data_IF_392511338269
#
_entry.id   IF_392511338269
#
_cell.length_a   1.000
_cell.length_b   1.000
_cell.length_c   1.000
_cell.angle_alpha   90.00
_cell.angle_beta   90.00
_cell.angle_gamma   90.00
#
_symmetry.space_group_name_H-M   'P 1'
#
loop_
_entity.id
_entity.type
_entity.pdbx_description
1 polymer ?
#
# COMPACT_ATOMS: atom_id res chain seq x y z
N UNK A 1 5.73 -13.74 20.34
CA UNK A 1 6.67 -13.83 19.41
C UNK A 1 7.56 -12.95 19.33
N UNK A 2 9.00 -12.65 18.36
CA UNK A 2 10.01 -11.99 18.84
C UNK A 2 9.69 -10.75 18.45
N UNK A 3 9.44 -9.64 19.31
CA UNK A 3 8.93 -8.47 19.17
C UNK A 3 9.04 -7.63 17.52
N UNK A 4 9.82 -7.92 16.57
CA UNK A 4 10.19 -7.62 15.29
C UNK A 4 9.74 -8.08 14.56
N UNK A 5 8.62 -9.25 14.78
CA UNK A 5 7.52 -10.32 13.82
C UNK A 5 6.17 -9.36 13.70
N UNK A 6 6.25 -8.95 15.26
CA UNK A 6 4.95 -7.85 15.71
C UNK A 6 4.84 -6.79 14.97
N UNK A 7 5.66 -5.88 14.90
CA UNK A 7 6.27 -4.71 14.62
C UNK A 7 6.12 -4.77 12.69
N UNK A 8 6.19 -5.82 12.24
CA UNK A 8 6.68 -6.40 11.06
C UNK A 8 5.27 -6.00 10.28
N UNK A 9 3.96 -7.21 11.01
CA UNK A 9 2.36 -7.17 11.11
C UNK A 9 1.64 -6.40 11.06
N UNK A 10 1.88 -5.60 12.14
CA UNK A 10 1.70 -3.99 12.60
C UNK A 10 1.36 -3.26 11.34
N UNK A 11 3.02 -3.40 10.71
CA UNK A 11 3.35 -2.33 9.77
C UNK A 11 2.45 -2.63 8.21
N UNK A 12 2.36 -4.31 8.01
CA UNK A 12 1.43 -4.47 6.82
C UNK A 12 0.16 -4.33 7.01
N UNK A 13 -0.61 -4.49 8.21
CA UNK A 13 -2.12 -3.76 8.45
C UNK A 13 -2.10 -2.67 8.13
N UNK A 14 -0.90 -1.65 8.73
CA UNK A 14 -0.99 -0.19 8.60
C UNK A 14 -1.38 -0.16 6.60
N UNK A 15 -0.21 -0.21 6.27
CA UNK A 15 -0.09 -0.29 4.82
C UNK A 15 -1.38 -0.81 4.17
N UNK A 16 -1.94 -2.19 4.06
CA UNK A 16 -3.48 -2.47 3.49
C UNK A 16 -4.26 -1.39 4.22
N UNK A 17 -4.52 -0.88 5.05
CA UNK A 17 -5.54 -0.55 5.53
C UNK A 17 -5.27 1.45 4.69
N UNK A 18 -4.11 1.94 4.43
CA UNK A 18 -4.22 3.22 3.70
C UNK A 18 -4.44 2.61 2.37
N UNK A 19 -4.06 2.03 1.91
CA UNK A 19 -4.40 1.34 0.09
C UNK A 19 -5.92 1.13 0.56
N UNK A 20 -6.54 0.60 1.33
CA UNK A 20 -7.80 0.27 1.21
C UNK A 20 -8.49 2.11 1.14
N UNK A 21 -8.13 2.20 2.25
CA UNK A 21 -9.11 3.92 2.38
C UNK A 21 -8.86 4.76 1.45
N UNK A 22 -6.96 4.65 0.28
CA UNK A 22 -6.87 5.71 -0.73
C UNK A 22 -7.88 4.53 -1.76
N UNK A 23 -7.61 3.72 -1.83
CA UNK A 23 -8.36 3.39 -3.19
C UNK A 23 -10.15 3.13 -2.87
N UNK A 24 -10.81 3.43 -1.90
CA UNK A 24 -12.21 3.62 -1.54
C UNK A 24 -11.86 5.22 -2.06
N UNK A 25 -11.06 6.21 -1.61
CA UNK A 25 -11.60 7.73 -2.24
C UNK A 25 -11.48 7.71 -3.60
N UNK A 26 -10.45 6.89 -4.68
CA UNK A 26 -10.40 7.29 -5.59
C UNK A 26 -11.91 6.70 -6.19
N UNK A 27 -12.55 5.16 -5.63
CA UNK A 27 -13.80 4.57 -6.39
C UNK A 27 -14.81 5.47 -5.78
N UNK A 28 -15.11 6.15 -5.10
CA UNK A 28 -16.12 6.82 -4.48
C UNK A 28 -16.20 8.80 -4.91
N UNK A 29 -15.21 8.79 -5.55
CA UNK A 29 -15.13 10.41 -5.87
C UNK A 29 -15.80 10.81 -7.21
N UNK A 30 -16.32 11.92 -7.85
CA UNK A 30 -16.86 11.73 -8.86
C UNK A 30 -15.86 13.00 -9.36
N UNK A 31 -15.09 13.75 -8.97
CA UNK A 31 -14.40 14.64 -9.29
C UNK A 31 -12.92 14.89 -8.96
N UNK A 32 -11.60 14.46 -9.73
CA UNK A 32 -10.44 14.53 -9.02
C UNK A 32 -9.72 15.32 -8.75
N UNK A 33 -8.89 15.59 -8.05
CA UNK A 33 -7.66 17.00 -7.81
C UNK A 33 -7.04 17.75 -8.39
N UNK A 34 -7.62 17.80 -9.74
CA UNK A 34 -7.39 18.58 -10.84
C UNK A 34 -8.76 19.08 -11.17
N UNK A 35 -9.77 19.22 -10.41
CA UNK A 35 -11.50 19.32 -10.87
C UNK A 35 -11.59 18.94 -12.46
N UNK A 36 -11.18 17.52 -12.67
CA UNK A 36 -11.89 16.66 -13.67
C UNK A 36 -13.23 15.46 -13.23
N UNK A 37 -14.30 15.36 -13.86
CA UNK A 37 -14.71 14.80 -13.84
C UNK A 37 -14.27 12.71 -14.25
N UNK A 38 -14.50 12.11 -13.21
CA UNK A 38 -14.18 10.82 -13.23
C UNK A 38 -14.70 9.86 -14.30
N UNK A 39 -14.42 9.85 -15.41
CA UNK A 39 -14.73 8.82 -15.88
C UNK A 39 -14.13 7.69 -15.37
N UNK A 40 -14.66 5.87 -16.12
CA UNK A 40 -14.22 4.84 -16.11
C UNK A 40 -12.89 4.81 -15.85
N UNK A 41 -12.39 5.35 -17.38
CA UNK A 41 -11.11 4.86 -17.91
C UNK A 41 -10.33 5.81 -16.91
N UNK A 42 -10.23 6.93 -16.57
CA UNK A 42 -9.55 8.00 -15.23
C UNK A 42 -9.50 7.53 -14.20
N UNK A 43 -10.77 6.47 -13.27
CA UNK A 43 -10.42 6.00 -12.58
C UNK A 43 -9.23 5.08 -12.76
N UNK A 44 -9.71 3.99 -13.24
CA UNK A 44 -8.54 2.99 -13.85
C UNK A 44 -7.06 3.65 -13.44
N UNK A 45 -7.27 4.36 -14.61
CA UNK A 45 -5.47 4.95 -14.50
C UNK A 45 -5.03 5.52 -13.02
N UNK A 46 -6.35 6.27 -12.41
CA UNK A 46 -5.62 6.44 -11.00
C UNK A 46 -5.80 5.04 -10.35
N UNK A 47 -6.18 4.16 -10.55
CA UNK A 47 -6.07 3.11 -9.39
C UNK A 47 -4.46 2.49 -9.86
N UNK A 48 -4.00 2.51 -10.71
CA UNK A 48 -2.64 2.14 -11.63
C UNK A 48 -1.66 2.50 -10.83
N UNK A 49 -1.69 3.80 -10.53
CA UNK A 49 -1.15 4.98 -10.02
C UNK A 49 -1.09 4.87 -8.78
N UNK A 50 -1.90 4.36 -8.09
CA UNK A 50 -2.01 3.85 -6.83
C UNK A 50 -1.11 2.99 -6.59
N UNK A 51 -1.42 1.75 -7.27
CA UNK A 51 -0.60 0.56 -7.29
C UNK A 51 0.46 0.30 -7.38
N UNK A 52 1.09 1.50 -8.31
CA UNK A 52 2.45 1.64 -8.76
C UNK A 52 3.10 2.22 -7.22
N UNK A 53 2.34 3.32 -6.88
CA UNK A 53 3.08 3.61 -5.19
C UNK A 53 2.90 3.03 -4.40
N UNK A 54 2.39 2.19 -4.40
CA UNK A 54 2.41 0.78 -3.46
C UNK A 54 3.44 -0.45 -3.57
N UNK A 55 4.35 -0.55 -4.45
CA UNK A 55 5.54 -1.12 -4.99
C UNK A 55 6.32 -0.57 -4.07
N UNK A 56 6.36 0.58 -3.44
CA UNK A 56 7.90 1.16 -2.95
C UNK A 56 7.40 0.62 -1.42
N UNK A 57 6.43 0.39 -0.44
CA UNK A 57 6.23 -0.01 0.47
C UNK A 57 6.07 -1.30 0.53
N UNK A 58 5.63 -1.72 -0.21
CA UNK A 58 5.80 -3.61 -0.58
C UNK A 58 7.57 -3.91 -0.52
N UNK A 59 7.78 -3.30 -1.55
CA UNK A 59 9.68 -3.77 -1.33
C UNK A 59 10.32 -3.46 -0.10
N UNK A 60 9.62 -2.01 0.43
CA UNK A 60 10.51 -2.24 1.68
C UNK A 60 9.97 -3.59 3.08
N UNK A 61 8.48 -3.93 2.86
CA UNK A 61 8.09 -4.61 4.03
C UNK A 61 8.93 -6.01 3.65
N UNK A 62 9.13 -6.43 2.59
CA UNK A 62 9.74 -7.59 1.96
C UNK A 62 11.07 -7.50 2.13
N UNK A 63 11.87 -6.54 2.19
CA UNK A 63 13.79 -6.79 2.53
C UNK A 63 13.73 -6.57 3.74
N UNK A 64 12.90 -6.24 4.55
CA UNK A 64 12.90 -6.17 6.15
C UNK A 64 12.30 -8.00 6.28
N UNK A 65 11.36 -8.40 5.42
CA UNK A 65 10.88 -9.92 5.88
C UNK A 65 12.42 -10.38 5.91
N UNK A 66 13.06 -10.67 5.00
CA UNK A 66 14.49 -11.52 4.21
C UNK A 66 15.00 -10.90 5.93
N UNK A 67 15.17 -9.79 6.03
CA UNK A 67 16.67 -9.45 7.40
C UNK A 67 16.11 -10.10 8.67
N UNK A 68 14.73 -10.41 8.83
CA UNK A 68 14.24 -10.32 9.71
C UNK A 68 14.30 -12.57 9.97
N UNK A 69 13.93 -13.12 9.11
CA UNK A 69 14.17 -13.88 8.53
C UNK A 69 15.53 -15.06 8.68
N UNK A 70 16.36 -13.96 7.80
CA UNK A 70 17.92 -14.39 8.04
C UNK A 70 18.51 -14.32 9.59
N UNK A 71 18.95 -12.82 10.09
CA UNK A 71 18.65 -12.68 11.48
C UNK A 71 18.06 -13.71 12.19
N UNK A 72 17.22 -14.84 12.11
CA UNK A 72 16.99 -15.45 12.87
C UNK A 72 17.48 -16.83 12.60
N UNK A 73 18.47 -17.26 11.73
CA UNK A 73 19.08 -18.49 11.49
C UNK A 73 20.12 -18.31 12.07
N UNK A 74 21.00 -17.23 12.23
CA UNK A 74 22.27 -16.95 12.60
C UNK A 74 21.94 -16.88 14.40
#
# INVERSE_FOLDING_TARGET
MKKRWIFWWMSNIFWIFIFGVLAAIIALREVDGAGAIQTPELRLVAFIVLLIAFIIPVIIQVVWLIINVTSTRK
#
